data_IF_743901157981
#
_entry.id   IF_743901157981
#
_cell.length_a   1.000
_cell.length_b   1.000
_cell.length_c   1.000
_cell.angle_alpha   90.00
_cell.angle_beta   90.00
_cell.angle_gamma   90.00
#
_symmetry.space_group_name_H-M   'P 1'
#
loop_
_entity.id
_entity.type
_entity.pdbx_description
1 polymer ?
#
# COMPACT_ATOMS: atom_id res chain seq x y z
N UNK A 1 -18.98 -26.19 -13.48
CA UNK A 1 -17.54 -25.40 -14.27
C UNK A 1 -16.89 -24.73 -13.08
N UNK A 2 -15.30 -25.92 -12.04
CA UNK A 2 -14.34 -25.97 -11.54
C UNK A 2 -14.23 -24.05 -11.68
N UNK A 3 -13.98 -23.13 -11.29
CA UNK A 3 -13.05 -22.49 -11.24
C UNK A 3 -11.31 -22.84 -10.34
N UNK A 4 -10.56 -22.45 -11.48
CA UNK A 4 -8.97 -22.33 -11.10
C UNK A 4 -9.32 -22.14 -9.32
N UNK A 5 -8.55 -23.54 -8.41
CA UNK A 5 -8.43 -23.23 -7.35
C UNK A 5 -7.79 -21.66 -6.80
N UNK A 6 -7.04 -20.98 -7.26
CA UNK A 6 -6.23 -19.81 -6.82
C UNK A 6 -7.18 -19.11 -7.27
N UNK A 7 -8.42 -19.06 -8.12
CA UNK A 7 -9.91 -17.79 -8.34
C UNK A 7 -10.44 -17.78 -7.44
N UNK A 8 -10.62 -19.29 -7.01
CA UNK A 8 -12.12 -19.47 -5.68
C UNK A 8 -11.34 -18.96 -4.46
N UNK A 9 -9.80 -18.93 -4.11
CA UNK A 9 -9.46 -18.39 -3.19
C UNK A 9 -9.40 -16.65 -3.31
N UNK A 10 -9.01 -16.25 -4.29
CA UNK A 10 -8.71 -14.88 -4.27
C UNK A 10 -10.34 -14.64 -4.44
N UNK A 11 -11.25 -14.98 -4.78
CA UNK A 11 -13.13 -14.48 -4.45
C UNK A 11 -12.84 -14.57 -2.77
N UNK A 12 -12.56 -15.82 -2.36
CA UNK A 12 -12.66 -15.95 -0.76
C UNK A 12 -11.98 -14.60 -0.04
N UNK A 13 -11.00 -14.36 -0.70
CA UNK A 13 -10.14 -13.09 0.25
C UNK A 13 -10.58 -11.99 0.29
N UNK A 14 -10.89 -11.85 -0.97
CA UNK A 14 -11.87 -10.30 -1.58
C UNK A 14 -13.58 -9.81 -1.06
N UNK A 15 -13.73 -11.39 -0.49
CA UNK A 15 -15.06 -11.07 0.31
C UNK A 15 -14.83 -10.66 1.79
N UNK A 16 -13.85 -11.36 2.49
CA UNK A 16 -13.23 -11.10 3.63
C UNK A 16 -13.02 -9.80 3.88
N UNK A 17 -12.10 -9.64 2.75
CA UNK A 17 -11.45 -7.50 2.40
C UNK A 17 -12.78 -6.85 2.91
N UNK A 18 -13.74 -6.62 2.48
CA UNK A 18 -15.14 -6.07 2.40
C UNK A 18 -15.98 -6.34 3.49
N UNK A 19 -15.79 -7.36 4.63
CA UNK A 19 -16.47 -7.35 5.77
C UNK A 19 -16.68 -6.23 6.51
N UNK A 20 -17.72 -6.26 7.38
CA UNK A 20 -18.06 -4.74 8.19
C UNK A 20 -17.35 -5.36 9.54
N UNK A 21 -16.98 -6.45 9.43
CA UNK A 21 -15.86 -6.87 10.98
C UNK A 21 -14.22 -6.04 9.90
N UNK A 22 -13.78 -5.38 11.12
CA UNK A 22 -12.74 -5.04 10.87
C UNK A 22 -11.36 -5.89 11.14
N UNK A 23 -11.34 -6.47 12.19
CA UNK A 23 -10.54 -8.15 12.51
C UNK A 23 -10.84 -8.75 11.49
N UNK A 24 -11.76 -9.16 10.28
CA UNK A 24 -12.01 -10.35 9.39
C UNK A 24 -11.27 -9.24 8.19
N UNK A 25 -11.50 -7.74 8.16
CA UNK A 25 -11.23 -7.13 6.71
C UNK A 25 -9.08 -7.04 7.23
N UNK A 26 -8.49 -6.61 7.71
CA UNK A 26 -7.38 -6.69 8.39
C UNK A 26 -6.79 -7.98 8.12
N UNK A 27 -7.34 -9.28 8.79
CA UNK A 27 -6.51 -10.34 8.72
C UNK A 27 -6.67 -10.82 7.05
N UNK A 28 -7.54 -10.39 6.23
CA UNK A 28 -7.42 -10.47 4.36
C UNK A 28 -6.25 -9.62 3.60
N UNK A 29 -5.60 -8.35 5.04
CA UNK A 29 -4.79 -8.00 4.11
C UNK A 29 -2.96 -8.74 3.45
N UNK A 30 -2.32 -9.47 4.30
CA UNK A 30 -1.45 -10.08 4.23
C UNK A 30 -1.42 -11.33 2.74
N UNK A 31 -2.85 -11.75 2.42
CA UNK A 31 -3.66 -12.87 1.76
C UNK A 31 -3.86 -11.92 0.61
N UNK A 32 -4.36 -10.85 0.24
CA UNK A 32 -4.75 -10.12 -0.77
C UNK A 32 -3.15 -10.12 -1.27
N UNK A 33 -1.85 -9.77 -0.71
CA UNK A 33 -0.80 -9.68 -1.24
C UNK A 33 -0.45 -10.92 -1.62
N UNK A 34 -0.48 -12.05 -1.35
CA UNK A 34 -0.05 -13.29 -2.48
C UNK A 34 -0.79 -13.49 -3.76
N UNK A 35 -1.55 -12.29 -4.13
CA UNK A 35 -2.37 -12.47 -5.38
C UNK A 35 -1.86 -11.03 -6.17
N UNK A 36 -0.61 -10.50 -6.03
CA UNK A 36 -0.37 -8.99 -6.35
C UNK A 36 -0.03 -8.79 -8.02
N UNK A 37 0.03 -9.96 -8.40
CA UNK A 37 -0.24 -9.97 -10.31
C UNK A 37 -1.60 -10.13 -10.70
N UNK A 38 -2.75 -10.34 -9.86
CA UNK A 38 -4.08 -9.93 -9.62
C UNK A 38 -4.54 -8.57 -9.22
N UNK A 39 -5.03 -7.80 -10.90
CA UNK A 39 -5.25 -6.49 -10.83
C UNK A 39 -6.37 -6.26 -9.69
N UNK A 40 -7.20 -6.95 -9.55
CA UNK A 40 -8.27 -6.88 -8.30
C UNK A 40 -8.07 -7.11 -6.85
N UNK A 41 -6.79 -7.83 -6.90
CA UNK A 41 -6.27 -7.56 -5.22
C UNK A 41 -5.49 -6.29 -5.01
N UNK A 42 -4.68 -5.84 -6.12
CA UNK A 42 -4.04 -4.97 -5.83
C UNK A 42 -5.15 -3.47 -5.86
N UNK A 43 -5.92 -3.49 -7.21
CA UNK A 43 -7.17 -2.48 -6.69
C UNK A 43 -7.86 -2.54 -5.15
N UNK A 44 -8.39 -3.70 -4.74
CA UNK A 44 -8.35 -3.73 -3.28
C UNK A 44 -7.40 -3.57 -2.21
N UNK A 45 -6.50 -4.02 -2.42
CA UNK A 45 -5.43 -3.34 -1.12
C UNK A 45 -5.21 -1.72 -1.78
N UNK A 46 -5.54 -0.85 -2.64
CA UNK A 46 -5.52 0.38 -2.78
C UNK A 46 -6.93 0.61 -2.23
N UNK A 47 -7.99 0.34 -2.20
CA UNK A 47 -9.14 0.95 -1.80
C UNK A 47 -8.69 1.25 -0.14
N UNK A 48 -8.12 -0.02 0.51
CA UNK A 48 -7.91 0.09 1.98
C UNK A 48 -6.84 0.77 2.39
N UNK A 49 -6.37 1.86 1.15
CA UNK A 49 -5.51 2.77 1.96
C UNK A 49 -6.09 3.93 2.57
N UNK A 50 -8.02 4.58 1.84
CA UNK A 50 -8.91 5.10 1.95
C UNK A 50 -9.78 4.60 3.06
N UNK A 51 -9.33 3.24 4.30
CA UNK A 51 -10.53 3.21 4.97
C UNK A 51 -10.47 3.64 6.01
N UNK A 52 -11.73 3.68 6.70
CA UNK A 52 -12.02 4.28 8.00
C UNK A 52 -11.40 3.92 9.31
N UNK A 53 -10.49 2.38 9.34
CA UNK A 53 -9.53 1.94 9.54
C UNK A 53 -8.24 2.13 9.97
N UNK A 54 -7.46 3.38 10.45
CA UNK A 54 -6.04 3.63 10.39
C UNK A 54 -4.83 2.49 10.32
N UNK A 55 -5.23 0.95 11.09
CA UNK A 55 -5.07 -0.37 10.82
C UNK A 55 -4.49 -0.69 9.77
N UNK A 56 -5.88 -0.09 8.77
CA UNK A 56 -6.40 -1.48 7.54
C UNK A 56 -4.95 -0.15 6.15
N UNK A 57 -5.29 0.73 6.05
CA UNK A 57 -4.49 1.88 5.72
C UNK A 57 -2.86 1.89 5.81
N UNK A 58 -2.60 1.11 7.12
CA UNK A 58 -0.90 1.25 7.28
C UNK A 58 -0.49 -0.52 6.83
N UNK A 59 -1.34 -1.71 7.13
CA UNK A 59 -1.11 -2.32 6.41
C UNK A 59 -1.25 -2.48 5.09
N UNK A 60 -2.21 -2.21 4.33
CA UNK A 60 -2.25 -1.75 3.41
C UNK A 60 -1.11 -1.70 2.67
N UNK A 61 -0.95 -0.16 3.04
CA UNK A 61 0.70 0.13 2.45
C UNK A 61 1.59 -0.28 2.75
N UNK A 62 2.10 -1.20 3.54
CA UNK A 62 3.32 -2.29 4.05
C UNK A 62 2.96 -3.14 3.20
N UNK A 63 1.87 -3.73 2.35
CA UNK A 63 1.86 -5.16 1.75
C UNK A 63 1.91 -4.47 0.36
N UNK A 64 1.23 -3.59 -0.26
CA UNK A 64 1.79 -2.92 -1.39
C UNK A 64 3.10 -2.43 -1.83
N UNK A 65 3.94 -1.61 -0.59
CA UNK A 65 4.88 -2.00 -0.75
C UNK A 65 6.09 -2.49 -0.72
N UNK A 66 5.80 -4.30 -0.07
CA UNK A 66 6.65 -5.09 0.09
C UNK A 66 6.35 -6.27 -1.73
N UNK A 67 5.12 -5.94 -1.71
CA UNK A 67 4.98 -7.35 -2.87
C UNK A 67 4.54 -6.21 -4.14
N UNK A 68 3.82 -5.31 -4.23
CA UNK A 68 3.47 -4.59 -5.36
C UNK A 68 4.73 -3.77 -5.95
N UNK A 69 5.80 -3.91 -5.57
CA UNK A 69 7.35 -3.39 -6.53
C UNK A 69 6.81 -2.13 -6.80
N UNK A 70 7.39 -1.17 -8.15
CA UNK A 70 6.63 0.04 -7.95
C UNK A 70 5.41 0.55 -8.31
N UNK A 71 4.74 -0.33 -8.55
CA UNK A 71 3.33 0.29 -8.98
C UNK A 71 2.36 -0.01 -7.26
N UNK A 72 2.57 -1.05 -6.31
CA UNK A 72 2.00 -0.56 -5.00
C UNK A 72 2.81 0.43 -4.68
N UNK A 73 3.95 0.62 -4.52
CA UNK A 73 4.41 2.26 -3.95
C UNK A 73 3.94 2.98 -4.23
N UNK A 74 3.49 3.30 -5.69
CA UNK A 74 3.17 4.31 -6.50
C UNK A 74 1.73 4.70 -5.99
N UNK A 75 1.16 3.72 -5.72
CA UNK A 75 -0.60 3.65 -5.20
C UNK A 75 -0.50 4.54 -3.79
N UNK A 76 0.44 3.72 -2.71
CA UNK A 76 0.66 4.29 -1.50
C UNK A 76 1.07 5.77 -1.56
N UNK A 77 1.93 6.07 -2.15
CA UNK A 77 2.48 7.76 -2.50
C UNK A 77 1.48 8.79 -3.35
N UNK A 78 0.48 8.23 -4.39
CA UNK A 78 -0.53 8.60 -4.78
C UNK A 78 -1.61 8.95 -3.97
N UNK A 79 -1.95 8.20 -2.99
CA UNK A 79 -2.89 8.29 -1.71
C UNK A 79 -2.32 9.27 -0.68
N UNK A 80 -0.95 9.11 0.00
CA UNK A 80 -0.48 9.92 0.65
C UNK A 80 -0.12 11.87 0.32
N UNK A 81 -0.27 11.74 -0.99
CA UNK A 81 -0.25 13.08 -1.72
C UNK A 81 -1.66 13.60 -1.72
N UNK A 82 -2.16 13.33 -2.09
CA UNK A 82 -3.65 13.67 -1.56
C UNK A 82 -4.14 13.93 -0.71
N UNK A 83 -3.80 13.21 -0.15
CA UNK A 83 -3.91 13.36 1.91
C UNK A 83 -3.13 13.81 2.59
N UNK A 84 -2.07 14.52 1.98
CA UNK A 84 -0.95 15.41 2.52
C UNK A 84 -1.62 16.26 3.41
N UNK A 85 -2.70 16.48 4.28
CA UNK A 85 -2.91 17.79 5.25
C UNK A 85 -4.13 16.99 5.90
N UNK A 86 -4.21 15.04 6.09
CA UNK A 86 -4.55 14.17 6.81
C UNK A 86 -3.71 13.92 7.97
N UNK A 87 -3.59 13.71 9.12
CA UNK A 87 -3.13 13.41 10.01
C UNK A 87 -3.12 11.82 10.42
N UNK A 88 -3.83 11.17 9.74
CA UNK A 88 -3.91 9.66 9.69
C UNK A 88 -3.25 8.97 8.64
N UNK A 89 -2.82 10.15 7.36
CA UNK A 89 -2.13 9.50 6.46
C UNK A 89 -0.52 9.77 6.57
N UNK A 90 0.29 10.33 8.16
CA UNK A 90 1.16 10.21 8.55
C UNK A 90 1.64 8.88 8.70
N UNK A 91 0.29 8.06 9.54
CA UNK A 91 0.91 6.58 10.18
C UNK A 91 1.41 5.81 8.47
N UNK A 92 0.94 5.82 7.43
CA UNK A 92 1.21 5.00 5.81
C UNK A 92 2.74 5.94 6.02
N UNK A 93 2.60 7.53 6.09
CA UNK A 93 3.88 7.67 5.27
C UNK A 93 5.23 7.57 6.54
N UNK A 94 5.04 7.31 7.92
CA UNK A 94 6.05 6.71 8.75
C UNK A 94 6.16 5.25 8.30
N UNK A 95 4.81 4.27 7.64
CA UNK A 95 5.24 3.22 7.78
C UNK A 95 6.35 3.29 6.47
N UNK A 96 5.84 4.00 5.82
CA UNK A 96 6.34 3.39 4.52
C UNK A 96 8.38 4.09 4.55
N UNK A 97 8.62 5.06 5.71
CA UNK A 97 9.98 5.74 5.76
C UNK A 97 10.58 4.38 6.44
N UNK A 98 9.71 3.73 7.46
CA UNK A 98 10.49 2.39 8.43
C UNK A 98 11.03 1.37 7.53
N UNK A 99 10.16 0.72 6.27
CA UNK A 99 10.73 0.15 5.29
C UNK A 99 11.96 0.50 4.57
N UNK A 100 11.67 1.80 3.95
CA UNK A 100 13.18 2.10 3.56
C UNK A 100 14.20 2.95 4.47
N UNK A 101 14.27 3.28 5.49
CA UNK A 101 15.32 3.96 6.53
C UNK A 101 15.81 2.16 7.14
N UNK A 102 14.93 1.26 7.40
CA UNK A 102 15.15 -0.14 8.13
C UNK A 102 16.09 -1.25 6.97
N UNK A 103 16.01 -0.78 5.67
CA UNK A 103 16.29 -1.59 4.15
C UNK A 103 15.86 -3.08 4.13
N UNK A 104 14.63 -2.90 4.51
CA UNK A 104 13.61 -3.75 4.73
C UNK A 104 13.10 -3.68 2.82
N UNK A 105 12.99 -2.82 2.44
CA UNK A 105 12.06 -1.94 1.18
C UNK A 105 13.01 -1.27 0.79
N UNK A 106 13.46 -0.82 -0.65
CA UNK A 106 14.39 0.43 -1.08
C UNK A 106 13.62 1.14 -1.73
N UNK A 107 12.29 1.39 -0.76
CA UNK A 107 10.88 2.46 -1.51
C UNK A 107 11.43 3.75 -2.64
N UNK A 108 12.69 4.06 -2.23
CA UNK A 108 12.73 5.60 -3.06
C UNK A 108 13.22 5.29 -4.20
N UNK A 109 14.51 4.23 -4.23
CA UNK A 109 15.07 3.39 -5.22
C UNK A 109 14.54 2.98 -6.37
N UNK A 110 13.34 2.25 -5.47
CA UNK A 110 12.03 1.55 -6.72
C UNK A 110 11.68 2.39 -7.32
N UNK A 111 10.95 4.00 -7.14
CA UNK A 111 10.47 4.36 -7.49
C UNK A 111 11.20 5.25 -8.64
N UNK A 112 12.50 5.54 -8.07
CA UNK A 112 13.37 6.55 -9.06
C UNK A 112 13.96 5.99 -10.21
N UNK A 113 14.03 4.59 -9.67
CA UNK A 113 14.59 3.34 -10.92
C UNK A 113 13.17 3.09 -11.67
N UNK A 114 11.97 3.31 -11.48
CA UNK A 114 11.19 2.55 -12.71
C UNK A 114 10.70 3.35 -13.56
N UNK A 115 11.39 4.72 -13.82
CA UNK A 115 11.33 5.16 -15.11
C UNK A 115 9.93 5.71 -15.17
N UNK A 116 8.85 5.31 -14.40
CA UNK A 116 7.54 5.56 -14.62
C UNK A 116 7.19 7.37 -14.06
N UNK A 117 6.72 7.97 -14.93
CA UNK A 117 6.17 9.85 -14.81
C UNK A 117 5.11 9.69 -13.55
N UNK A 118 5.60 10.32 -12.61
CA UNK A 118 4.87 10.32 -11.36
C UNK A 118 3.94 11.63 -11.72
N UNK A 119 2.60 11.20 -10.69
CA UNK A 119 1.72 12.29 -10.67
C UNK A 119 2.18 13.66 -9.81
N UNK A 120 1.82 14.86 -9.64
CA UNK A 120 1.69 15.70 -8.88
C UNK A 120 1.82 15.06 -7.41
N UNK A 121 0.94 14.23 -6.90
CA UNK A 121 0.64 13.60 -5.47
C UNK A 121 1.77 12.79 -5.30
N UNK A 122 2.18 12.16 -6.08
CA UNK A 122 3.25 11.05 -5.92
C UNK A 122 4.38 11.76 -5.67
N UNK A 123 4.84 12.45 -6.65
CA UNK A 123 5.74 13.60 -6.63
C UNK A 123 6.14 14.37 -5.25
N UNK A 124 5.08 14.67 -4.85
CA UNK A 124 4.80 15.18 -3.54
C UNK A 124 5.33 14.43 -2.58
N UNK A 125 4.41 13.33 -2.73
CA UNK A 125 5.18 12.39 -1.18
C UNK A 125 6.15 11.80 -1.10
N UNK A 126 6.83 11.47 -2.69
CA UNK A 126 7.84 11.37 -2.85
C UNK A 126 9.00 11.87 -2.11
N UNK A 127 8.83 13.09 -2.19
CA UNK A 127 10.10 14.96 -1.43
C UNK A 127 9.34 14.78 -0.42
N UNK A 128 8.82 14.70 0.46
CA UNK A 128 8.23 14.15 1.87
C UNK A 128 8.72 13.33 2.55
N UNK A 129 9.13 12.10 1.79
CA UNK A 129 9.35 10.98 2.18
C UNK A 129 10.55 11.24 2.76
N UNK A 130 11.53 11.79 1.52
CA UNK A 130 13.06 12.05 1.35
C UNK A 130 13.14 12.46 2.15
N UNK A 131 12.66 13.96 2.71
CA UNK A 131 12.86 14.63 3.92
C UNK A 131 12.58 13.97 5.53
N UNK A 132 11.83 12.93 5.49
CA UNK A 132 11.56 12.38 6.62
C UNK A 132 12.93 11.55 6.46
N UNK A 133 13.49 10.89 5.31
CA UNK A 133 15.12 10.20 5.91
C UNK A 133 16.30 11.44 6.56
N UNK A 134 16.04 12.69 6.36
CA UNK A 134 17.32 13.30 6.95
C UNK A 134 16.56 14.22 7.94
N UNK A 135 15.51 14.07 8.68
CA UNK A 135 15.40 14.43 9.58
C UNK A 135 16.11 13.77 11.10
N UNK A 136 16.67 14.60 11.68
CA UNK A 136 17.21 13.95 13.24
C UNK A 136 16.19 13.55 13.93
N UNK A 137 16.69 12.25 14.47
CA UNK A 137 15.57 11.61 15.48
C UNK A 137 16.23 12.53 16.91
#
# INVERSE_FOLDING_TARGET
MNLPVDNSRLEAVLARSRSGDGLTRVNAIPELGDFMDDVRARDRLTELLDDEIVTMEVDAAEVLARKGGATGILAVLEVLGRRRDDPDADYMAYRLNELDAGGEVPVVEIVESSGRELSDNAAMALRNLKALRHSPR
#
